data_IF_526000758270
#
_entry.id   IF_526000758270
#
_cell.length_a   1.000
_cell.length_b   1.000
_cell.length_c   1.000
_cell.angle_alpha   90.00
_cell.angle_beta   90.00
_cell.angle_gamma   90.00
#
_symmetry.space_group_name_H-M   'P 1'
#
loop_
_entity.id
_entity.type
_entity.pdbx_description
1 polymer ?
#
# COMPACT_ATOMS: atom_id res chain seq x y z
N UNK A 1 -26.45 0.25 10.04
CA UNK A 1 -26.07 -0.54 8.68
C UNK A 1 -26.56 -1.65 8.73
N UNK A 2 -27.31 -1.99 7.77
CA UNK A 2 -27.90 -3.66 6.97
C UNK A 2 -26.58 -4.22 6.12
N UNK A 3 -26.72 -5.56 6.46
CA UNK A 3 -26.15 -6.49 5.41
C UNK A 3 -26.49 -6.44 3.97
N UNK A 4 -27.89 -6.34 3.67
CA UNK A 4 -28.20 -6.18 2.20
C UNK A 4 -27.86 -4.45 2.01
N UNK A 5 -27.60 -3.74 2.49
CA UNK A 5 -26.80 -2.37 2.08
C UNK A 5 -25.56 -2.55 1.83
N UNK A 6 -24.63 -2.99 2.40
CA UNK A 6 -23.77 -3.25 2.28
C UNK A 6 -23.03 -4.10 1.31
N UNK A 7 -23.99 -5.02 0.77
CA UNK A 7 -23.89 -6.22 -0.17
C UNK A 7 -24.41 -5.21 -1.94
N UNK A 8 -24.74 -4.17 -1.67
CA UNK A 8 -25.18 -3.34 -2.88
C UNK A 8 -24.36 -2.39 -2.95
N UNK A 9 -23.70 -2.01 -1.74
CA UNK A 9 -22.95 -0.78 -2.05
C UNK A 9 -21.73 -1.43 -2.67
N UNK A 10 -21.51 -2.77 -2.46
CA UNK A 10 -19.97 -3.69 -2.84
C UNK A 10 -19.93 -4.71 -3.75
N UNK A 11 -21.28 -4.62 -4.45
CA UNK A 11 -21.72 -5.85 -5.80
C UNK A 11 -21.57 -7.08 -5.14
N UNK A 12 -22.19 -7.30 -3.95
CA UNK A 12 -21.77 -8.73 -3.01
C UNK A 12 -22.68 -9.13 -3.51
N UNK A 13 -23.01 -10.75 -3.00
CA UNK A 13 -24.03 -11.67 -2.33
C UNK A 13 -24.08 -11.03 -0.79
N UNK A 14 -25.57 -11.37 -0.25
CA UNK A 14 -25.84 -10.83 1.30
C UNK A 14 -24.47 -11.81 2.17
N UNK A 15 -25.31 -13.39 1.60
CA UNK A 15 -24.60 -14.64 2.61
C UNK A 15 -23.13 -14.00 2.52
N UNK A 16 -22.18 -13.90 1.45
CA UNK A 16 -20.89 -13.16 1.46
C UNK A 16 -20.52 -12.21 2.98
N UNK A 17 -21.19 -11.20 2.57
CA UNK A 17 -21.21 -10.26 3.35
C UNK A 17 -21.21 -10.79 4.99
N UNK A 18 -22.38 -11.41 4.92
CA UNK A 18 -22.59 -12.15 6.59
C UNK A 18 -20.81 -13.11 6.82
N UNK A 19 -20.24 -14.27 6.07
CA UNK A 19 -19.33 -14.53 5.98
C UNK A 19 -18.31 -13.53 6.43
N UNK A 20 -18.10 -12.78 6.11
CA UNK A 20 -17.03 -11.55 5.80
C UNK A 20 -16.91 -11.09 7.21
N UNK A 21 -18.20 -10.61 7.70
CA UNK A 21 -18.32 -10.21 9.06
C UNK A 21 -18.31 -11.47 10.37
N UNK A 22 -18.69 -12.41 9.87
CA UNK A 22 -18.43 -13.20 11.08
C UNK A 22 -16.87 -13.75 11.07
N UNK A 23 -16.26 -13.92 9.80
CA UNK A 23 -14.82 -13.81 10.42
C UNK A 23 -13.67 -12.98 10.98
N UNK A 24 -14.53 -12.08 10.72
CA UNK A 24 -14.02 -10.23 11.18
C UNK A 24 -13.96 -10.13 12.95
N UNK A 25 -15.55 -10.67 13.23
CA UNK A 25 -15.89 -10.89 14.38
C UNK A 25 -14.97 -11.60 15.43
N UNK A 26 -14.79 -13.03 15.11
CA UNK A 26 -13.90 -13.90 15.33
C UNK A 26 -12.80 -13.69 14.99
N UNK A 27 -11.95 -12.94 14.48
CA UNK A 27 -10.45 -12.84 14.75
C UNK A 27 -10.43 -11.57 15.81
N UNK A 28 -11.72 -10.61 16.25
CA UNK A 28 -11.68 -9.67 17.15
C UNK A 28 -12.28 -9.90 18.68
N UNK A 29 -12.27 -11.21 18.29
CA UNK A 29 -12.66 -12.15 19.55
C UNK A 29 -14.07 -11.76 20.31
N UNK A 30 -14.90 -10.67 19.89
CA UNK A 30 -16.10 -9.82 19.25
C UNK A 30 -17.29 -10.42 19.10
N UNK A 31 -18.22 -10.61 19.84
CA UNK A 31 -19.92 -11.70 19.65
C UNK A 31 -20.62 -10.71 18.61
N UNK A 32 -20.20 -9.59 18.67
CA UNK A 32 -21.40 -8.34 18.21
C UNK A 32 -20.40 -7.70 17.44
N UNK A 33 -21.08 -6.68 16.82
CA UNK A 33 -20.66 -5.09 16.07
C UNK A 33 -20.18 -4.24 17.15
N UNK A 34 -21.27 -4.26 18.22
CA UNK A 34 -21.27 -3.40 19.27
C UNK A 34 -19.55 -3.30 20.08
N UNK A 35 -19.39 -4.60 20.15
CA UNK A 35 -18.00 -5.32 20.71
C UNK A 35 -17.18 -5.00 19.88
N UNK A 36 -17.54 -5.09 18.53
CA UNK A 36 -16.27 -4.87 17.91
C UNK A 36 -16.01 -3.43 17.73
N UNK A 37 -16.75 -2.71 17.34
CA UNK A 37 -16.61 -1.11 17.62
C UNK A 37 -15.86 -0.74 18.84
N UNK A 38 -15.94 -1.32 20.19
CA UNK A 38 -15.30 -0.84 21.34
C UNK A 38 -13.82 -1.34 21.03
N UNK A 39 -13.56 -2.59 20.45
CA UNK A 39 -12.25 -2.78 20.38
C UNK A 39 -11.07 -2.43 19.61
N UNK A 40 -12.00 -1.49 18.55
CA UNK A 40 -11.42 -0.76 17.31
C UNK A 40 -11.27 0.38 18.09
N UNK A 41 -11.92 0.75 18.82
CA UNK A 41 -12.06 2.46 19.56
C UNK A 41 -10.85 2.16 20.77
N UNK A 42 -10.52 0.99 21.69
CA UNK A 42 -9.42 0.89 22.42
C UNK A 42 -8.38 0.52 21.40
N UNK A 43 -8.01 -0.05 20.68
CA UNK A 43 -7.25 -0.72 19.98
C UNK A 43 -6.87 1.08 19.07
N UNK A 44 -7.35 2.25 19.00
CA UNK A 44 -7.08 3.59 17.92
C UNK A 44 -7.68 3.23 17.01
N UNK A 45 -7.94 2.29 15.91
CA UNK A 45 -8.21 1.82 14.74
C UNK A 45 -9.61 3.38 14.14
N UNK A 46 -10.56 3.49 15.01
CA UNK A 46 -11.36 4.45 14.86
C UNK A 46 -10.59 6.15 14.36
N UNK A 47 -9.87 6.68 15.54
CA UNK A 47 -9.26 7.19 15.13
C UNK A 47 -7.99 7.46 13.88
N UNK A 48 -7.43 6.90 13.58
CA UNK A 48 -6.17 5.98 12.18
C UNK A 48 -7.22 6.59 11.54
N UNK A 49 -8.61 5.62 11.37
CA UNK A 49 -9.49 5.58 10.35
C UNK A 49 -9.97 7.49 10.02
N UNK A 50 -10.50 8.21 10.52
CA UNK A 50 -10.69 9.36 10.70
C UNK A 50 -9.23 9.81 10.24
N UNK A 51 -8.61 10.11 10.65
CA UNK A 51 -6.87 10.83 9.98
C UNK A 51 -6.63 10.70 9.15
N UNK A 52 -6.96 9.14 8.59
CA UNK A 52 -6.10 8.43 7.24
C UNK A 52 -6.53 9.50 5.92
N UNK A 53 -5.92 10.10 5.37
CA UNK A 53 -6.25 11.18 4.00
C UNK A 53 -6.67 10.13 2.78
N UNK A 54 -8.46 9.83 2.54
CA UNK A 54 -9.03 9.32 1.81
C UNK A 54 -7.96 9.44 0.45
N UNK A 55 -7.38 8.41 0.00
CA UNK A 55 -6.38 8.75 -1.51
C UNK A 55 -7.66 8.33 -2.45
N UNK A 56 -7.56 9.55 -3.00
CA UNK A 56 -8.38 9.31 -4.64
C UNK A 56 -8.22 8.09 -5.55
N UNK A 57 -9.30 7.85 -5.93
CA UNK A 57 -9.42 6.92 -7.04
C UNK A 57 -8.32 7.32 -7.95
N UNK A 58 -7.58 6.77 -8.17
CA UNK A 58 -6.47 6.84 -9.75
C UNK A 58 -5.71 8.31 -9.66
N UNK A 59 -4.63 8.25 -10.11
CA UNK A 59 -3.70 8.82 -10.66
C UNK A 59 -2.91 10.11 -9.85
N UNK A 60 -2.45 10.07 -8.80
CA UNK A 60 -1.27 10.68 -8.32
C UNK A 60 -0.16 10.81 -9.49
N UNK A 61 -0.09 10.70 -10.58
CA UNK A 61 1.03 10.59 -11.34
C UNK A 61 1.82 12.37 -10.82
N UNK A 62 2.81 12.07 -9.65
CA UNK A 62 3.70 12.76 -9.19
C UNK A 62 4.85 13.11 -10.73
N UNK A 63 4.19 13.65 -11.27
CA UNK A 63 5.07 14.72 -13.05
C UNK A 63 6.14 15.71 -12.00
N UNK A 64 6.97 15.31 -11.20
CA UNK A 64 8.03 16.19 -10.64
C UNK A 64 8.86 16.62 -12.50
N UNK A 65 9.44 17.94 -12.37
CA UNK A 65 10.45 19.00 -13.54
C UNK A 65 11.39 18.26 -12.79
N UNK A 66 12.10 17.12 -13.86
CA UNK A 66 13.38 17.13 -14.01
C UNK A 66 14.37 17.91 -14.18
N UNK A 67 14.82 18.70 -13.55
CA UNK A 67 15.54 19.92 -13.68
C UNK A 67 16.75 20.47 -13.18
N UNK A 68 17.61 19.59 -12.22
CA UNK A 68 18.86 19.98 -12.14
C UNK A 68 20.20 19.18 -12.82
N UNK A 69 20.17 19.91 -14.02
CA UNK A 69 21.49 20.25 -14.04
C UNK A 69 22.30 19.72 -13.84
N UNK A 70 23.31 19.46 -15.29
CA UNK A 70 24.59 18.69 -14.57
C UNK A 70 25.92 19.78 -14.20
N UNK A 71 27.19 18.69 -13.41
CA UNK A 71 28.23 19.71 -14.29
C UNK A 71 28.86 18.81 -14.62
N UNK A 72 30.23 19.24 -16.08
CA UNK A 72 30.98 18.34 -16.34
C UNK A 72 32.31 18.16 -15.46
N UNK A 73 32.86 17.00 -15.23
CA UNK A 73 33.67 16.68 -14.73
C UNK A 73 34.97 16.10 -15.67
N UNK A 74 35.20 16.92 -16.73
CA UNK A 74 36.64 16.32 -17.05
C UNK A 74 37.79 16.08 -16.27
N UNK A 75 37.98 14.71 -16.09
CA UNK A 75 39.10 14.17 -15.72
C UNK A 75 39.33 13.40 -16.70
N UNK A 76 41.16 14.02 -17.11
CA UNK A 76 41.72 13.87 -17.99
C UNK A 76 42.72 12.14 -18.11
N UNK A 77 43.15 11.74 -19.61
CA UNK A 77 43.83 10.55 -19.31
C UNK A 77 44.93 10.06 -18.92
N UNK A 78 45.01 9.13 -18.31
CA UNK A 78 45.99 8.61 -17.86
C UNK A 78 46.58 7.08 -18.69
N UNK A 79 46.91 7.12 -19.84
CA UNK A 79 47.68 5.93 -20.83
C UNK A 79 48.81 5.04 -19.78
N UNK A 80 48.33 3.57 -20.00
CA UNK A 80 49.11 2.86 -20.07
C UNK A 80 48.72 1.75 -20.50
N UNK A 81 49.42 1.19 -21.95
CA UNK A 81 48.88 0.38 -22.63
C UNK A 81 49.05 -1.07 -22.47
N UNK A 82 48.02 -2.14 -22.83
CA UNK A 82 48.35 -3.94 -23.13
C UNK A 82 49.49 -4.26 -23.90
N UNK A 83 49.38 -5.66 -24.42
CA UNK A 83 48.89 -6.42 -23.82
C UNK A 83 49.33 -8.19 -23.41
N UNK A 84 48.95 -9.01 -23.50
CA UNK A 84 49.02 -10.55 -22.92
C UNK A 84 48.27 -11.80 -22.74
N UNK A 85 47.97 -12.13 -23.80
CA UNK A 85 46.86 -13.40 -23.96
C UNK A 85 47.77 -14.40 -23.46
N UNK A 86 47.39 -15.16 -22.76
CA UNK A 86 47.62 -16.74 -22.96
C UNK A 86 46.44 -17.56 -21.82
N UNK A 87 46.30 -19.02 -22.88
CA UNK A 87 45.19 -19.89 -22.68
C UNK A 87 45.38 -20.61 -23.71
N UNK A 88 45.96 -22.76 -23.40
CA UNK A 88 45.37 -23.62 -22.65
C UNK A 88 45.62 -24.44 -21.80
N UNK A 89 45.57 -25.17 -21.12
CA UNK A 89 44.46 -26.03 -21.40
C UNK A 89 43.10 -25.96 -19.88
#
# INVERSE_FOLDING_TARGET
>A
MSNPAIAARLHLVEGTVKAYVSAALDRLGARNRVQAAIVAYEAGLAEALRTRPREPPHGRCRRGPQRLRHPDRRTGPSRTAPPGTDVPP
#
